data_IF_291537073120
#
_entry.id   IF_291537073120
#
_cell.length_a   1.000
_cell.length_b   1.000
_cell.length_c   1.000
_cell.angle_alpha   90.00
_cell.angle_beta   90.00
_cell.angle_gamma   90.00
#
_symmetry.space_group_name_H-M   'P 1'
#
loop_
_entity.id
_entity.type
_entity.pdbx_description
1 polymer ?
#
# COMPACT_ATOMS: atom_id res chain seq x y z
N UNK A 1 -7.47 17.75 7.56
CA UNK A 1 -7.18 16.67 8.14
C UNK A 1 -6.90 15.81 6.42
N UNK A 2 -5.95 15.25 6.41
CA UNK A 2 -5.49 13.81 5.49
C UNK A 2 -5.99 12.79 5.80
N UNK A 3 -6.12 11.80 5.26
CA UNK A 3 -6.85 10.21 5.43
C UNK A 3 -5.63 9.74 5.73
N UNK A 4 -5.70 8.74 6.35
CA UNK A 4 -4.66 7.96 7.11
C UNK A 4 -3.64 7.22 6.13
N UNK A 5 -2.17 7.67 6.38
CA UNK A 5 -0.95 6.93 5.85
C UNK A 5 0.00 7.00 7.11
N UNK A 6 0.56 6.14 7.07
CA UNK A 6 1.51 5.84 7.95
C UNK A 6 3.12 6.33 7.03
N UNK A 7 4.12 6.96 7.42
CA UNK A 7 5.45 6.33 7.24
C UNK A 7 6.70 5.86 8.42
N UNK A 8 7.17 5.11 7.77
CA UNK A 8 8.00 4.38 8.52
C UNK A 8 9.94 4.01 8.52
N UNK A 9 10.63 4.24 9.02
CA UNK A 9 12.00 4.08 8.44
C UNK A 9 13.04 3.84 9.62
N UNK A 10 13.41 2.48 9.13
CA UNK A 10 14.70 2.40 10.47
C UNK A 10 15.98 3.45 10.22
N UNK A 11 16.48 3.61 9.17
CA UNK A 11 17.78 5.20 9.09
C UNK A 11 17.13 6.16 8.72
N UNK A 12 16.06 6.75 8.67
CA UNK A 12 15.60 8.43 7.77
C UNK A 12 15.46 8.52 6.78
N UNK A 13 16.22 7.28 5.56
CA UNK A 13 16.70 7.64 4.38
C UNK A 13 15.68 6.80 3.70
N UNK A 14 15.61 4.88 4.14
CA UNK A 14 14.48 4.34 3.03
C UNK A 14 13.41 4.38 3.89
N UNK A 15 12.47 4.52 3.35
CA UNK A 15 11.20 4.64 3.85
C UNK A 15 9.92 3.66 3.45
N UNK A 16 9.17 3.00 4.28
CA UNK A 16 7.87 2.37 3.91
C UNK A 16 6.51 3.42 4.07
N UNK A 17 5.61 3.03 3.36
CA UNK A 17 4.14 3.81 3.60
C UNK A 17 3.29 2.58 3.88
N UNK A 18 2.65 2.54 5.22
CA UNK A 18 1.37 2.22 5.67
C UNK A 18 0.12 2.55 4.81
N UNK A 19 -0.41 1.77 4.27
CA UNK A 19 -1.81 2.45 2.88
C UNK A 19 -1.03 3.55 2.80
N UNK A 20 -1.64 3.47 1.22
CA UNK A 20 -1.69 5.02 -0.18
C UNK A 20 -2.82 5.50 0.04
N UNK A 21 -3.19 6.65 0.97
CA UNK A 21 -4.46 7.84 0.71
C UNK A 21 -4.69 8.07 -0.06
N UNK A 22 -5.64 8.49 -0.74
CA UNK A 22 -5.74 9.54 -1.87
C UNK A 22 -4.97 10.89 -1.67
N UNK A 23 -4.90 11.35 -0.43
CA UNK A 23 -3.85 12.44 -0.15
C UNK A 23 -2.63 12.14 -0.22
N UNK A 24 -2.28 11.27 -0.47
CA UNK A 24 -0.52 10.71 -0.65
C UNK A 24 0.20 11.68 -1.31
N UNK A 25 -0.33 12.73 -2.52
CA UNK A 25 0.72 13.61 -2.82
C UNK A 25 1.15 14.81 -2.06
N UNK A 26 -0.45 15.27 -1.70
CA UNK A 26 -0.28 16.42 -0.38
C UNK A 26 0.68 16.43 0.89
N UNK A 27 0.42 14.53 1.00
CA UNK A 27 1.15 13.98 2.66
C UNK A 27 3.24 14.15 2.33
N UNK A 28 2.94 13.70 0.90
CA UNK A 28 4.73 13.55 0.46
C UNK A 28 5.04 14.77 0.16
N UNK A 29 4.64 16.16 -0.64
CA UNK A 29 4.65 17.50 -0.44
C UNK A 29 4.80 18.02 1.18
N UNK A 30 4.09 17.82 1.66
CA UNK A 30 4.16 18.03 3.69
C UNK A 30 5.41 17.67 4.06
N UNK A 31 5.87 16.33 3.74
CA UNK A 31 6.88 16.19 4.59
C UNK A 31 8.10 15.86 4.00
N UNK A 32 9.53 16.90 4.19
CA UNK A 32 10.62 17.08 3.55
C UNK A 32 11.53 15.72 3.44
N UNK A 33 11.48 14.68 4.43
CA UNK A 33 12.00 13.12 4.49
C UNK A 33 12.03 12.92 3.65
N UNK A 34 10.58 12.70 2.85
CA UNK A 34 9.86 12.39 2.00
C UNK A 34 10.03 12.78 0.57
N UNK A 35 11.03 13.81 0.15
CA UNK A 35 11.07 14.37 -0.74
C UNK A 35 11.92 13.72 -1.83
N UNK A 36 12.06 13.58 -3.22
CA UNK A 36 13.20 13.33 -3.81
C UNK A 36 14.32 14.07 -3.67
N UNK A 37 15.41 13.42 -3.79
CA UNK A 37 16.73 13.81 -3.52
C UNK A 37 17.62 13.99 -4.37
N UNK A 38 16.99 13.26 -6.01
CA UNK A 38 17.42 13.56 -6.99
C UNK A 38 16.87 12.84 -8.57
N UNK A 39 17.16 13.27 -9.32
CA UNK A 39 16.09 12.59 -10.58
C UNK A 39 15.76 11.38 -10.52
N UNK A 40 14.38 11.33 -10.99
CA UNK A 40 13.68 9.63 -10.53
C UNK A 40 14.10 9.36 -9.59
N UNK A 41 14.65 10.03 -8.38
CA UNK A 41 14.91 9.22 -6.69
C UNK A 41 13.60 9.28 -6.33
N UNK A 42 13.36 8.52 -5.36
CA UNK A 42 11.84 8.53 -4.36
C UNK A 42 12.63 7.73 -3.50
N UNK A 43 12.41 8.28 -1.59
CA UNK A 43 12.50 7.73 -0.18
C UNK A 43 11.65 6.42 0.18
N UNK A 44 10.78 6.68 -0.97
CA UNK A 44 9.34 5.39 -0.99
C UNK A 44 10.19 4.20 -1.55
N UNK A 45 10.20 3.29 -0.63
CA UNK A 45 10.62 1.77 -0.97
C UNK A 45 10.18 0.72 -0.96
N UNK A 46 8.74 1.09 -0.25
CA UNK A 46 7.70 0.09 0.60
C UNK A 46 6.39 0.50 0.51
N UNK A 47 5.16 -0.01 0.08
CA UNK A 47 4.04 0.13 0.55
C UNK A 47 3.94 -0.77 0.84
N UNK A 48 3.16 -0.74 2.27
CA UNK A 48 2.45 -2.21 2.62
C UNK A 48 0.57 -1.70 3.20
N UNK A 49 -0.16 -2.76 2.13
CA UNK A 49 -1.48 -2.17 2.13
C UNK A 49 -2.15 -3.38 3.53
N UNK A 50 -3.01 -2.77 4.35
CA UNK A 50 -3.98 -3.18 4.66
C UNK A 50 -5.16 -3.93 4.71
N UNK A 51 -5.96 -3.31 3.49
CA UNK A 51 -7.01 -3.90 2.54
C UNK A 51 -6.97 -3.08 1.14
N UNK A 52 -8.19 -3.64 0.69
CA UNK A 52 -8.30 -2.84 -0.82
C UNK A 52 -9.09 -1.58 -1.08
N UNK A 53 -9.70 -1.31 0.63
CA UNK A 53 -10.41 -0.06 0.58
C UNK A 53 -9.92 0.97 -0.13
N UNK A 54 -10.45 1.78 -0.95
CA UNK A 54 -9.83 3.32 -1.85
C UNK A 54 -9.08 4.11 -0.73
N UNK A 55 -9.54 4.49 0.42
CA UNK A 55 -8.83 5.44 1.36
C UNK A 55 -7.19 4.80 1.84
N UNK A 56 -7.34 3.90 1.32
CA UNK A 56 -5.86 3.01 1.44
C UNK A 56 -4.97 2.76 0.25
N UNK A 57 -5.52 2.36 -0.99
CA UNK A 57 -4.96 2.09 -2.09
C UNK A 57 -4.93 3.22 -3.45
N UNK A 58 -5.76 4.71 -3.32
CA UNK A 58 -5.83 4.84 -4.45
C UNK A 58 -4.42 6.10 -4.39
N UNK A 59 -3.94 6.23 -3.31
CA UNK A 59 -2.51 6.90 -3.49
C UNK A 59 -1.75 6.33 -4.35
N UNK A 60 -1.64 4.83 -4.71
CA UNK A 60 -0.29 3.84 -5.34
C UNK A 60 -0.83 5.02 -6.87
N UNK A 61 -1.75 5.32 -7.15
CA UNK A 61 -1.29 5.88 -8.75
C UNK A 61 -0.91 7.70 -8.80
N UNK A 62 -0.01 7.85 -7.42
CA UNK A 62 0.40 8.91 -7.33
C UNK A 62 2.11 8.87 -7.15
N UNK A 63 1.98 7.57 -7.23
CA UNK A 63 3.33 6.64 -7.06
C UNK A 63 3.82 5.59 -8.38
N UNK A 64 3.12 6.66 -9.62
CA UNK A 64 3.55 6.44 -10.99
C UNK A 64 4.75 6.71 -11.53
N UNK A 65 5.88 7.53 -10.99
CA UNK A 65 6.59 8.13 -11.09
C UNK A 65 7.77 7.60 -11.79
N UNK A 66 8.28 6.05 -11.96
CA UNK A 66 8.83 5.33 -12.32
C UNK A 66 10.26 5.74 -11.81
N UNK A 67 10.11 5.01 -10.67
CA UNK A 67 10.48 4.78 -9.44
C UNK A 67 10.46 3.36 -8.99
N UNK A 68 11.65 2.38 -8.74
CA UNK A 68 11.54 0.89 -8.17
C UNK A 68 10.83 0.65 -6.45
N UNK A 69 9.44 0.43 -6.41
CA UNK A 69 9.55 -0.07 -5.37
C UNK A 69 8.57 -1.47 -4.95
N UNK A 70 8.90 -2.28 -3.75
CA UNK A 70 7.71 -3.05 -3.04
C UNK A 70 6.56 -2.87 -2.68
N UNK A 71 5.83 -3.80 -3.17
CA UNK A 71 4.42 -3.37 -2.74
C UNK A 71 3.51 -5.13 -2.23
N UNK A 72 3.65 -4.84 -0.82
CA UNK A 72 3.41 -5.79 0.47
C UNK A 72 1.99 -5.97 0.60
N UNK A 73 1.17 -6.67 0.53
CA UNK A 73 -0.08 -6.74 0.66
C UNK A 73 -0.49 -8.46 0.85
N UNK A 74 -1.78 -9.07 1.21
CA UNK A 74 -1.97 -10.18 1.34
C UNK A 74 -2.44 -10.55 -0.53
N UNK A 75 -2.47 -11.74 -0.97
CA UNK A 75 -2.75 -12.42 -1.71
C UNK A 75 -4.25 -12.13 -2.39
N UNK A 76 -4.72 -12.18 -1.29
CA UNK A 76 -6.40 -11.64 -1.67
C UNK A 76 -6.60 -10.05 -2.09
N UNK A 77 -5.99 -9.19 -1.17
CA UNK A 77 -5.81 -8.16 -1.71
C UNK A 77 -5.11 -7.59 -2.96
N UNK A 78 -3.72 -8.24 -3.24
CA UNK A 78 -3.06 -8.07 -4.94
C UNK A 78 -3.64 -8.61 -5.50
N UNK A 79 -4.71 -9.55 -5.67
CA UNK A 79 -5.70 -9.83 -6.51
C UNK A 79 -6.77 -8.68 -6.80
N UNK A 80 -7.47 -8.32 -5.95
CA UNK A 80 -8.26 -6.85 -6.27
C UNK A 80 -7.71 -5.89 -6.67
N UNK A 81 -6.14 -5.28 -6.61
CA UNK A 81 -5.43 -4.88 -7.43
C UNK A 81 -5.11 -5.48 -8.52
N UNK A 82 -5.10 -6.46 -9.43
CA UNK A 82 -4.70 -6.90 -10.53
C UNK A 82 -5.89 -7.04 -11.12
N UNK A 83 -7.25 -6.83 -10.83
CA UNK A 83 -8.59 -6.77 -11.18
C UNK A 83 -9.11 -5.57 -11.77
N UNK A 84 -8.66 -4.44 -11.32
CA UNK A 84 -8.36 -2.94 -11.44
C UNK A 84 -7.69 -2.89 -12.79
N UNK A 85 -8.55 -2.30 -13.68
CA UNK A 85 -7.28 -2.05 -15.12
C UNK A 85 -6.94 -0.36 -14.87
N UNK A 86 -7.50 0.31 -13.82
CA UNK A 86 -6.30 1.80 -13.71
C UNK A 86 -5.15 1.81 -12.26
N UNK A 87 -5.49 0.21 -12.00
CA UNK A 87 -3.71 0.18 -11.46
C UNK A 87 -3.03 -0.08 -12.32
N UNK A 88 -3.16 -0.93 -13.38
CA UNK A 88 -2.40 -1.23 -14.87
C UNK A 88 -0.95 0.02 -15.29
N UNK A 89 -1.18 1.14 -14.80
CA UNK A 89 -0.46 2.27 -14.97
C UNK A 89 0.56 2.10 -14.05
N UNK A 90 0.75 1.26 -13.01
CA UNK A 90 2.07 0.95 -12.46
C UNK A 90 2.68 -0.08 -12.92
N UNK A 91 3.99 0.53 -13.17
CA UNK A 91 4.77 -0.14 -14.13
C UNK A 91 4.97 -1.65 -13.01
N UNK A 92 5.04 -3.07 -14.00
CA UNK A 92 5.05 -3.84 -13.77
C UNK A 92 6.48 -3.72 -13.43
N UNK A 93 7.97 -3.75 -14.12
CA UNK A 93 8.98 -3.86 -13.88
C UNK A 93 9.75 -2.80 -12.83
N UNK A 94 8.86 -1.88 -12.22
CA UNK A 94 9.20 -0.88 -11.41
C UNK A 94 8.34 -1.56 -10.20
N UNK A 95 7.29 -1.89 -10.38
CA UNK A 95 6.60 -2.36 -8.63
C UNK A 95 6.42 -3.26 -8.83
N UNK A 96 7.21 -4.16 -7.74
CA UNK A 96 7.08 -5.71 -7.38
C UNK A 96 6.15 -5.81 -6.34
N UNK A 97 5.10 -6.80 -6.72
CA UNK A 97 3.71 -7.34 -5.78
C UNK A 97 4.51 -8.47 -4.93
N UNK A 98 4.40 -8.20 -3.61
CA UNK A 98 5.09 -9.18 -3.00
C UNK A 98 3.51 -9.90 -2.00
N UNK A 99 3.52 -10.97 -2.33
CA UNK A 99 2.32 -11.66 -1.12
C UNK A 99 2.46 -11.95 0.53
N UNK A 100 2.05 -11.41 1.54
CA UNK A 100 2.71 -11.74 2.85
C UNK A 100 1.71 -12.64 3.13
N UNK A 101 1.58 -13.03 4.69
CA UNK A 101 0.91 -14.07 5.37
C UNK A 101 0.60 -13.62 6.65
N UNK A 102 -0.49 -13.65 7.01
CA UNK A 102 -0.91 -13.12 8.09
C UNK A 102 -0.09 -14.52 9.39
N UNK A 103 0.42 -13.45 10.36
CA UNK A 103 0.79 -13.95 11.74
C UNK A 103 2.19 -14.40 11.74
N UNK A 104 2.92 -13.88 10.16
CA UNK A 104 4.10 -14.02 9.65
C UNK A 104 4.73 -12.85 9.80
N UNK A 105 5.96 -12.76 9.96
CA UNK A 105 6.86 -11.60 10.19
C UNK A 105 7.51 -11.59 8.60
N UNK A 106 7.63 -9.98 8.23
CA UNK A 106 8.44 -9.96 6.83
C UNK A 106 9.32 -8.51 7.09
N UNK A 107 9.67 -8.20 5.90
CA UNK A 107 10.58 -7.27 6.42
C UNK A 107 11.40 -6.53 4.97
N UNK A 108 9.97 -5.06 5.34
CA UNK A 108 10.20 -4.51 4.24
C UNK A 108 11.37 -3.54 3.74
N UNK A 109 12.26 -3.18 4.59
CA UNK A 109 13.48 -2.82 4.76
C UNK A 109 14.26 -3.42 5.61
N UNK A 110 15.41 -3.44 5.37
CA UNK A 110 16.35 -4.13 6.56
C UNK A 110 16.49 -3.05 7.71
N UNK A 111 16.25 -3.74 8.90
CA UNK A 111 15.91 -3.67 10.25
C UNK A 111 14.31 -3.06 10.84
N UNK A 112 13.90 -3.37 10.02
CA UNK A 112 12.39 -3.18 9.80
C UNK A 112 11.63 -4.44 10.00
N UNK A 113 10.80 -4.83 11.08
CA UNK A 113 10.02 -6.32 11.34
C UNK A 113 8.92 -5.64 10.99
N UNK A 114 7.37 -6.28 10.10
CA UNK A 114 6.52 -5.81 10.29
C UNK A 114 5.64 -7.65 10.41
N UNK A 115 4.79 -7.29 11.41
CA UNK A 115 3.69 -8.63 11.34
C UNK A 115 2.20 -8.31 11.08
N UNK A 116 1.50 -9.12 10.26
CA UNK A 116 0.15 -8.12 10.11
C UNK A 116 -0.53 -9.26 10.63
N UNK A 117 -1.89 -9.09 10.99
CA UNK A 117 -3.07 -9.97 11.95
C UNK A 117 -4.39 -9.38 11.06
N UNK A 118 -5.19 -10.58 10.91
CA UNK A 118 -6.37 -10.17 10.51
C UNK A 118 -6.90 -9.39 11.75
N UNK A 119 -7.48 -8.93 11.65
CA UNK A 119 -9.07 -8.43 12.29
C UNK A 119 -10.54 -8.21 11.65
N UNK A 120 -11.15 -8.40 12.07
CA UNK A 120 -12.86 -8.36 11.74
C UNK A 120 -13.16 -6.92 10.77
N UNK A 121 -13.69 -7.30 9.74
CA UNK A 121 -13.53 -5.76 8.88
C UNK A 121 -14.74 -6.06 7.93
N UNK A 122 -14.83 -5.11 7.13
CA UNK A 122 -15.77 -5.36 5.76
C UNK A 122 -15.37 -5.37 4.58
N UNK A 123 -15.83 -6.03 3.35
CA UNK A 123 -15.48 -5.97 2.17
C UNK A 123 -15.54 -4.70 1.58
N UNK A 124 -14.59 -3.98 0.85
CA UNK A 124 -14.52 -2.48 0.08
C UNK A 124 -15.63 -2.40 -0.36
N UNK A 125 -16.17 -1.35 -0.42
CA UNK A 125 -17.84 -0.74 -0.76
C UNK A 125 -17.98 -1.08 -1.85
N UNK A 126 -16.74 -1.35 -2.68
CA UNK A 126 -16.63 -1.39 -4.23
C UNK A 126 -16.62 -2.67 -5.09
N UNK A 127 -16.28 -3.38 -3.42
CA UNK A 127 -16.79 -4.86 -4.03
C UNK A 127 -17.69 -5.43 -3.49
N UNK A 128 -18.71 -4.21 -2.52
CA UNK A 128 -19.80 -4.95 -2.24
C UNK A 128 -21.36 -5.13 -3.63
N UNK A 129 -21.86 -6.39 -3.32
CA UNK A 129 -22.63 -6.65 -4.52
C UNK A 129 -23.71 -7.99 -3.52
N UNK A 130 -25.27 -8.17 -4.41
CA UNK A 130 -26.03 -9.18 -3.73
C UNK A 130 -25.99 -10.60 -3.68
N UNK A 131 -24.23 -11.01 -4.01
CA UNK A 131 -23.90 -11.71 -3.40
C UNK A 131 -22.77 -11.65 -2.16
N UNK A 132 -22.73 -10.75 -1.54
CA UNK A 132 -21.90 -10.16 -0.57
C UNK A 132 -22.14 -10.32 0.70
N UNK A 133 -23.98 -10.41 1.20
CA UNK A 133 -24.15 -10.45 2.00
C UNK A 133 -24.09 -11.44 2.92
N UNK A 134 -23.61 -12.71 2.06
CA UNK A 134 -23.43 -13.74 2.86
C UNK A 134 -21.78 -14.14 3.22
N UNK A 135 -21.36 -13.35 2.70
CA UNK A 135 -19.46 -13.00 3.17
C UNK A 135 -19.56 -11.39 3.42
N UNK A 136 -20.11 -12.17 5.21
CA UNK A 136 -20.01 -10.82 6.08
C UNK A 136 -18.59 -10.14 6.36
N UNK A 137 -17.93 -10.66 5.95
CA UNK A 137 -16.30 -10.06 6.84
C UNK A 137 -15.28 -9.97 5.37
N UNK A 138 -14.68 -8.55 5.14
CA UNK A 138 -13.64 -8.84 4.33
C UNK A 138 -12.64 -9.33 5.50
N UNK A 139 -11.12 -9.25 4.61
CA UNK A 139 -9.98 -9.20 5.44
C UNK A 139 -9.47 -8.05 5.45
N UNK A 140 -8.57 -7.67 6.59
CA UNK A 140 -8.45 -6.57 7.20
C UNK A 140 -6.97 -6.92 7.90
N UNK A 141 -5.60 -5.68 7.81
CA UNK A 141 -4.72 -6.48 8.30
C UNK A 141 -4.49 -4.76 9.61
#
# INVERSE_FOLDING_TARGET
MTQSSLALSADGQAWVLLNASPDLRQQLAATPALHPRGLRDSPVAAVVLTNADVDHIAGLLSLREKTPFRLFATASTLTVLAENAVFAVLDPALVTPVAITLGQPFYPLPGLEITAYAVPGKVALYLEGPEVETRAMGEQT
#
